data_IF_881068160082
#
_entry.id   IF_881068160082
#
_cell.length_a   1.000
_cell.length_b   1.000
_cell.length_c   1.000
_cell.angle_alpha   90.00
_cell.angle_beta   90.00
_cell.angle_gamma   90.00
#
_symmetry.space_group_name_H-M   'P 1'
#
loop_
_entity.id
_entity.type
_entity.pdbx_description
1 polymer ?
#
# COMPACT_ATOMS: atom_id res chain seq x y z
N UNK A 1 10.82 -8.70 -4.99
CA UNK A 1 10.17 -9.15 -4.13
C UNK A 1 9.90 -8.09 -3.12
N UNK A 2 10.58 -7.19 -3.30
CA UNK A 2 10.02 -5.38 -2.67
C UNK A 2 8.37 -4.85 -2.66
N UNK A 3 7.87 -5.07 -3.65
CA UNK A 3 6.49 -5.35 -3.86
C UNK A 3 5.78 -5.63 -3.00
N UNK A 4 5.94 -7.06 -3.04
CA UNK A 4 4.93 -8.13 -2.31
C UNK A 4 5.18 -7.61 -0.75
N UNK A 5 6.24 -7.57 -0.63
CA UNK A 5 6.31 -7.46 1.28
C UNK A 5 5.84 -6.00 1.14
N UNK A 6 5.85 -5.31 0.44
CA UNK A 6 5.35 -3.96 1.22
C UNK A 6 3.56 -4.40 0.79
N UNK A 7 3.11 -4.47 -0.24
CA UNK A 7 1.63 -4.95 -0.18
C UNK A 7 1.37 -5.89 0.94
N UNK A 8 1.81 -6.78 1.68
CA UNK A 8 1.27 -7.52 2.71
C UNK A 8 1.65 -6.99 3.73
N UNK A 9 2.49 -5.80 3.93
CA UNK A 9 2.77 -5.57 5.39
C UNK A 9 1.50 -4.51 5.84
N UNK A 10 1.20 -4.82 7.60
CA UNK A 10 -0.23 -3.97 7.63
C UNK A 10 0.00 -2.44 7.31
N UNK A 11 -1.40 -2.34 6.61
CA UNK A 11 -1.46 -0.97 6.52
C UNK A 11 -2.82 -0.77 6.61
N UNK A 12 -3.63 0.74 6.66
CA UNK A 12 -5.02 1.17 6.64
C UNK A 12 -5.67 -0.11 6.00
N UNK A 13 -5.34 -0.09 4.74
CA UNK A 13 -6.86 -0.68 3.67
C UNK A 13 -6.25 -2.85 3.99
N UNK A 14 -5.59 -2.65 4.96
CA UNK A 14 -4.76 -4.15 5.17
C UNK A 14 -6.28 -4.12 6.60
N UNK A 15 -6.06 -3.77 7.42
CA UNK A 15 -6.62 -3.98 8.73
C UNK A 15 -7.95 -3.27 8.31
N UNK A 16 -8.12 -2.84 7.54
CA UNK A 16 -9.81 -2.19 6.99
C UNK A 16 -10.21 -3.64 6.66
N UNK A 17 -9.78 -4.34 5.55
CA UNK A 17 -10.21 -5.52 5.18
C UNK A 17 -10.50 -6.76 6.13
N UNK A 18 -9.31 -6.76 7.12
CA UNK A 18 -9.44 -7.71 8.30
C UNK A 18 -10.93 -7.50 8.88
N UNK A 19 -10.78 -6.26 9.68
CA UNK A 19 -12.04 -5.49 10.35
C UNK A 19 -13.44 -6.02 9.81
N UNK A 20 -13.33 -4.98 8.50
CA UNK A 20 -14.92 -5.83 8.15
C UNK A 20 -15.27 -7.06 7.23
N UNK A 21 -14.08 -8.04 7.59
CA UNK A 21 -14.59 -9.48 7.06
C UNK A 21 -14.75 -10.00 8.84
N UNK A 22 -14.71 -9.66 9.85
CA UNK A 22 -14.54 -10.08 11.20
C UNK A 22 -15.86 -9.44 11.44
N UNK A 23 -16.19 -8.20 11.15
CA UNK A 23 -17.67 -7.68 11.54
C UNK A 23 -18.87 -8.23 11.22
N UNK A 24 -18.85 -8.57 9.72
CA UNK A 24 -19.81 -8.61 8.84
C UNK A 24 -19.84 -10.11 7.95
N UNK A 25 -18.67 -10.55 8.04
CA UNK A 25 -18.10 -12.04 7.50
C UNK A 25 -17.69 -11.84 6.15
N UNK A 26 -16.69 -12.76 5.42
CA UNK A 26 -15.73 -12.14 4.23
C UNK A 26 -16.35 -12.26 3.12
N UNK A 27 -18.25 -12.67 2.76
CA UNK A 27 -18.77 -12.43 2.35
C UNK A 27 -19.73 -11.18 1.72
N UNK A 28 -19.95 -10.61 2.90
CA UNK A 28 -20.32 -8.96 2.84
C UNK A 28 -19.04 -8.00 2.90
N UNK A 29 -17.60 -8.27 3.04
CA UNK A 29 -16.31 -7.58 3.10
C UNK A 29 -16.40 -7.71 1.77
N UNK A 30 -16.38 -8.62 0.57
CA UNK A 30 -15.86 -8.36 -0.37
C UNK A 30 -16.65 -7.88 -1.26
N UNK A 31 -17.57 -6.82 -0.77
CA UNK A 31 -18.16 -5.45 -1.29
C UNK A 31 -17.55 -4.20 -1.21
N UNK A 32 -16.77 -3.93 0.10
CA UNK A 32 -15.73 -3.41 0.60
C UNK A 32 -14.13 -3.49 -0.09
N UNK A 33 -13.96 -4.39 -0.40
CA UNK A 33 -12.59 -5.01 -1.37
C UNK A 33 -13.19 -4.82 -2.60
N UNK A 34 -14.09 -4.67 -3.22
CA UNK A 34 -14.21 -4.16 -4.46
C UNK A 34 -13.94 -2.69 -4.33
N UNK A 35 -14.04 -1.89 -3.48
CA UNK A 35 -14.35 -0.80 -3.35
C UNK A 35 -13.22 -0.25 -3.53
N UNK A 36 -12.09 -1.05 -2.42
CA UNK A 36 -10.18 -1.13 -2.39
C UNK A 36 -10.03 -1.22 -3.81
N UNK A 37 -10.21 -2.18 -4.63
CA UNK A 37 -10.01 -2.50 -6.19
C UNK A 37 -9.97 -0.95 -6.81
N UNK A 38 -11.34 -0.27 -6.48
CA UNK A 38 -11.69 0.61 -7.49
C UNK A 38 -10.72 1.90 -7.03
N UNK A 39 -10.60 1.73 -5.69
CA UNK A 39 -9.81 2.80 -5.45
C UNK A 39 -8.38 3.18 -5.71
N UNK A 40 -8.21 1.73 -5.29
CA UNK A 40 -6.22 1.30 -5.92
C UNK A 40 -6.39 1.71 -7.44
N UNK A 41 -7.16 1.68 -8.91
CA UNK A 41 -6.64 1.69 -9.68
C UNK A 41 -7.21 2.71 -10.25
N UNK A 42 -7.82 4.06 -9.25
CA UNK A 42 -7.81 5.13 -9.62
C UNK A 42 -6.64 6.00 -8.97
N UNK A 43 -6.38 5.46 -7.69
CA UNK A 43 -5.19 6.11 -7.50
C UNK A 43 -4.12 6.03 -8.48
N UNK A 44 -3.43 4.95 -8.58
CA UNK A 44 -2.45 4.43 -9.37
C UNK A 44 -2.32 4.64 -10.65
N UNK A 45 -3.75 4.79 -11.55
CA UNK A 45 -3.68 5.80 -12.99
C UNK A 45 -3.50 7.17 -12.64
N UNK A 46 -3.69 8.18 -11.60
CA UNK A 46 -3.38 9.47 -11.19
C UNK A 46 -1.94 9.54 -11.34
N UNK A 47 -1.51 8.70 -10.35
CA UNK A 47 -0.02 8.91 -9.43
C UNK A 47 0.60 8.35 -11.02
N UNK A 48 0.22 7.56 -12.25
CA UNK A 48 1.07 7.21 -13.17
C UNK A 48 0.80 8.33 -13.91
N UNK A 49 -0.16 9.24 -14.05
CA UNK A 49 -0.46 10.58 -15.30
C UNK A 49 0.73 11.54 -14.79
N UNK A 50 0.41 11.96 -13.66
CA UNK A 50 1.34 12.47 -12.96
C UNK A 50 2.62 12.44 -12.70
N UNK A 51 3.71 10.67 -12.78
CA UNK A 51 4.50 10.57 -12.90
C UNK A 51 4.98 10.75 -14.64
N UNK A 52 4.45 10.25 -15.44
CA UNK A 52 4.37 10.75 -16.68
C UNK A 52 4.67 12.18 -17.26
N UNK A 53 4.03 12.64 -16.76
CA UNK A 53 3.92 14.51 -17.00
C UNK A 53 4.95 15.07 -16.64
N UNK A 54 5.26 14.47 -14.78
CA UNK A 54 6.55 14.97 -14.77
C UNK A 54 7.92 14.66 -15.07
N UNK A 55 7.79 13.14 -15.26
CA UNK A 55 9.04 12.43 -16.12
C UNK A 55 9.32 13.15 -17.43
N UNK A 56 8.47 13.54 -18.13
CA UNK A 56 8.63 14.39 -19.62
C UNK A 56 9.28 15.35 -19.26
N UNK A 57 9.26 15.80 -18.15
CA UNK A 57 9.57 17.76 -18.14
C UNK A 57 11.18 17.50 -17.21
N UNK A 58 11.75 16.41 -17.06
CA UNK A 58 12.42 16.17 -15.97
C UNK A 58 12.88 15.67 -15.14
N UNK A 59 13.83 15.03 -15.92
CA UNK A 59 14.95 14.44 -15.98
C UNK A 59 16.06 13.58 -14.82
N UNK A 60 16.55 14.94 -14.12
CA UNK A 60 17.26 15.42 -13.18
C UNK A 60 16.36 14.92 -12.02
N UNK A 61 15.11 14.90 -11.75
CA UNK A 61 14.30 15.38 -10.72
C UNK A 61 13.63 13.99 -10.14
N UNK A 62 14.09 12.98 -11.13
CA UNK A 62 13.00 11.86 -10.97
C UNK A 62 14.05 10.82 -9.58
N UNK A 63 15.30 11.40 -9.61
CA UNK A 63 16.29 11.01 -8.33
C UNK A 63 15.55 11.92 -7.20
N UNK A 64 15.13 12.68 -6.62
CA UNK A 64 14.74 13.84 -5.88
C UNK A 64 13.18 13.29 -5.47
N UNK A 65 12.68 12.37 -6.45
CA UNK A 65 11.40 11.74 -5.75
C UNK A 65 11.59 10.28 -5.41
N UNK A 66 13.00 9.74 -5.85
CA UNK A 66 13.20 8.14 -5.33
C UNK A 66 13.55 8.66 -3.73
N UNK A 67 14.36 9.98 -3.22
CA UNK A 67 14.87 9.97 -2.08
C UNK A 67 13.58 10.52 -1.13
N UNK A 68 12.65 11.21 -1.53
CA UNK A 68 11.33 11.41 -0.96
C UNK A 68 10.58 10.27 -0.81
N UNK A 69 10.63 9.35 -1.67
CA UNK A 69 9.89 8.22 -1.62
C UNK A 69 10.52 7.26 -0.65
N UNK A 70 11.71 6.97 -0.68
CA UNK A 70 12.54 6.83 0.59
C UNK A 70 12.57 7.21 1.97
N UNK A 71 12.17 8.32 1.97
CA UNK A 71 12.40 8.94 3.32
C UNK A 71 10.55 8.54 4.01
N UNK A 72 10.02 8.94 2.98
CA UNK A 72 8.43 8.71 3.78
C UNK A 72 8.38 6.86 3.93
N UNK A 73 8.64 6.28 3.32
CA UNK A 73 9.07 4.55 3.81
C UNK A 73 9.53 4.77 5.28
N UNK A 74 10.84 5.32 4.90
CA UNK A 74 11.14 5.57 6.26
C UNK A 74 10.55 6.43 7.74
N UNK A 75 9.66 7.00 7.40
CA UNK A 75 8.87 7.69 7.87
C UNK A 75 7.54 6.71 8.68
N UNK A 76 7.40 6.14 7.73
CA UNK A 76 6.51 5.14 7.91
C UNK A 76 6.65 3.87 8.69
N UNK A 77 8.12 3.33 8.39
CA UNK A 77 8.66 2.49 9.25
C UNK A 77 8.56 2.85 10.55
N UNK A 78 8.74 3.83 11.11
CA UNK A 78 9.13 4.94 12.44
C UNK A 78 7.84 4.90 12.81
N UNK A 79 6.78 5.04 12.83
CA UNK A 79 4.90 5.65 12.38
C UNK A 79 5.00 4.08 13.06
N UNK A 80 4.81 3.20 12.52
CA UNK A 80 4.26 1.68 12.53
C UNK A 80 5.05 1.31 14.04
N UNK A 81 6.40 1.43 13.94
CA UNK A 81 7.14 1.51 15.27
C UNK A 81 6.77 1.71 16.20
N UNK A 82 6.72 3.41 16.24
CA UNK A 82 6.21 3.72 17.25
C UNK A 82 4.65 3.90 17.66
N UNK A 83 4.06 3.58 17.09
CA UNK A 83 2.08 3.40 17.21
C UNK A 83 2.35 1.84 17.93
N UNK A 84 2.09 1.94 18.97
CA UNK A 84 1.54 0.87 20.00
C UNK A 84 0.39 0.55 19.66
N UNK A 85 0.12 -0.77 18.90
CA UNK A 85 -1.15 -1.16 18.16
C UNK A 85 -2.47 -1.39 19.50
N UNK A 86 -3.15 -0.41 19.43
CA UNK A 86 -4.00 0.11 19.41
C UNK A 86 -4.77 0.17 18.18
N UNK A 87 -5.32 -0.64 17.36
CA UNK A 87 -6.13 -0.40 16.18
C UNK A 87 -7.61 0.51 17.04
N UNK A 88 -7.43 1.74 16.81
CA UNK A 88 -8.88 2.81 16.80
C UNK A 88 -9.86 1.93 15.92
N UNK A 89 -10.89 1.00 16.87
CA UNK A 89 -12.03 0.50 15.86
C UNK A 89 -12.44 1.61 15.13
N UNK A 90 -12.05 1.81 14.02
CA UNK A 90 -12.94 2.93 13.10
C UNK A 90 -14.11 2.58 13.02
N UNK A 91 -15.60 3.12 13.69
CA UNK A 91 -16.80 3.07 13.08
C UNK A 91 -17.41 2.96 11.48
N UNK A 92 -16.21 2.69 10.85
CA UNK A 92 -16.63 2.85 9.78
C UNK A 92 -17.45 1.67 9.13
N UNK A 93 -18.71 1.88 8.62
CA UNK A 93 -19.19 0.93 7.73
C UNK A 93 -18.65 0.60 6.56
N UNK A 94 -18.48 -0.80 6.87
CA UNK A 94 -17.68 -1.68 5.27
C UNK A 94 -19.06 -2.12 4.26
N UNK A 95 -18.49 -0.77 3.27
CA UNK A 95 -19.24 -0.18 2.24
C UNK A 95 -18.42 -0.41 1.63
N UNK A 96 -19.11 -0.55 -0.14
CA UNK A 96 -17.61 -0.23 -1.33
C UNK A 96 -17.52 1.30 -1.09
N UNK A 97 -17.67 1.87 -1.25
CA UNK A 97 -17.54 3.48 -0.58
C UNK A 97 -16.41 3.63 0.36
N UNK A 98 -16.68 3.38 1.21
CA UNK A 98 -15.81 3.02 2.34
C UNK A 98 -14.12 3.07 2.29
N UNK A 99 -14.18 1.17 1.27
CA UNK A 99 -13.27 0.83 0.95
C UNK A 99 -12.55 1.57 -0.22
N UNK A 100 -13.24 2.08 -1.35
CA UNK A 100 -12.53 3.23 -1.89
C UNK A 100 -11.79 4.00 -1.16
N UNK A 101 -13.02 5.22 -0.38
CA UNK A 101 -11.96 5.98 0.27
C UNK A 101 -10.74 5.57 1.03
N UNK A 102 -11.12 4.70 2.11
CA UNK A 102 -9.55 4.55 2.60
C UNK A 102 -8.64 4.15 1.80
N UNK A 103 -8.97 3.35 0.46
CA UNK A 103 -7.25 3.41 -0.17
C UNK A 103 -7.07 4.46 -1.25
N UNK A 104 -7.69 5.57 -1.55
CA UNK A 104 -7.51 6.16 -1.79
C UNK A 104 -6.87 7.42 -1.42
N UNK A 105 -7.10 7.44 0.15
CA UNK A 105 -6.19 8.42 1.24
C UNK A 105 -5.42 7.52 2.12
N UNK A 106 -5.03 6.18 1.17
CA UNK A 106 -3.90 5.56 1.81
C UNK A 106 -2.47 5.84 0.72
N UNK A 107 -1.91 7.02 1.45
CA UNK A 107 -0.65 7.54 1.42
C UNK A 107 0.46 6.96 1.40
N UNK A 108 0.66 5.19 1.95
CA UNK A 108 1.23 4.22 1.77
C UNK A 108 1.38 3.78 0.26
N UNK A 109 -0.13 3.63 -0.17
CA UNK A 109 0.04 3.20 -1.97
C UNK A 109 0.61 4.21 -2.62
N UNK A 110 0.07 5.20 -2.54
CA UNK A 110 0.29 6.42 -3.24
C UNK A 110 1.59 6.73 -3.42
N UNK A 111 2.03 6.50 -2.64
CA UNK A 111 4.28 6.93 -2.42
C UNK A 111 4.85 5.32 -3.00
N UNK A 112 3.89 4.67 -2.66
CA UNK A 112 4.34 2.89 -3.14
C UNK A 112 4.56 3.09 -4.73
N UNK A 113 3.43 3.27 -5.09
CA UNK A 113 3.14 3.62 -6.61
C UNK A 113 4.30 4.73 -7.39
N UNK A 114 4.05 5.78 -6.50
CA UNK A 114 5.15 6.46 -7.41
C UNK A 114 6.67 6.14 -7.27
N UNK A 115 6.74 5.25 -5.64
CA UNK A 115 7.98 5.07 -6.36
C UNK A 115 8.33 3.26 -7.36
N UNK A 116 7.24 2.99 -7.47
CA UNK A 116 7.03 2.07 -8.59
C UNK A 116 7.66 2.21 -9.62
N UNK A 117 7.12 3.25 -10.09
CA UNK A 117 7.41 4.42 -11.44
C UNK A 117 8.63 4.91 -11.83
N UNK A 118 9.04 5.61 -10.41
CA UNK A 118 10.21 6.21 -10.60
C UNK A 118 11.68 5.53 -10.73
N UNK A 119 11.27 4.13 -10.05
CA UNK A 119 12.35 2.86 -10.08
C UNK A 119 12.58 2.34 -11.15
N UNK A 120 11.02 1.47 -11.22
CA UNK A 120 11.39 0.58 -12.17
C UNK A 120 10.37 0.61 -13.54
N UNK A 121 10.10 2.50 -14.10
CA UNK A 121 9.66 2.37 -15.36
C UNK A 121 10.51 3.64 -15.73
N UNK A 122 10.53 4.95 -15.15
CA UNK A 122 11.01 5.76 -15.67
C UNK A 122 12.37 5.86 -16.21
N UNK A 123 13.37 5.13 -15.26
CA UNK A 123 14.74 5.36 -16.10
C UNK A 123 14.65 4.47 -17.52
N UNK A 124 13.53 3.49 -17.75
CA UNK A 124 13.65 2.69 -18.70
C UNK A 124 12.80 2.96 -19.75
N UNK A 125 11.78 3.61 -19.72
CA UNK A 125 10.63 4.37 -20.68
C UNK A 125 9.99 5.27 -20.32
N UNK A 126 8.99 6.06 -20.96
CA UNK A 126 8.30 7.36 -20.40
C UNK A 126 6.98 6.89 -21.07
N UNK A 127 6.48 5.85 -21.39
CA UNK A 127 5.43 5.48 -22.05
C UNK A 127 4.20 5.15 -21.47
N UNK A 128 3.55 5.74 -21.29
CA UNK A 128 1.92 5.26 -20.73
C UNK A 128 1.80 3.68 -20.66
N UNK A 129 1.89 3.35 -21.40
CA UNK A 129 1.46 1.92 -21.37
C UNK A 129 2.32 0.67 -20.90
N UNK A 130 3.55 1.32 -20.32
CA UNK A 130 4.40 0.92 -19.30
C UNK A 130 4.32 0.89 -17.81
N UNK A 131 3.62 2.08 -17.73
CA UNK A 131 2.89 2.72 -16.55
C UNK A 131 2.08 1.92 -16.44
N UNK A 132 1.15 1.64 -17.15
CA UNK A 132 -0.16 1.37 -16.99
C UNK A 132 -0.39 -0.85 -16.61
N UNK A 133 0.97 -1.25 -17.47
CA UNK A 133 1.31 -2.53 -17.28
C UNK A 133 1.55 -2.84 -16.03
N UNK A 134 2.63 -1.88 -15.44
CA UNK A 134 3.11 -1.78 -13.93
C UNK A 134 1.85 -2.06 -12.80
N UNK A 135 1.52 -0.97 -13.14
CA UNK A 135 0.22 -0.84 -12.60
C UNK A 135 -1.06 -1.60 -12.24
N UNK A 136 -1.37 -2.37 -13.49
CA UNK A 136 -1.96 -3.99 -13.53
C UNK A 136 -0.83 -4.93 -12.29
N UNK A 137 0.15 -5.29 -12.77
CA UNK A 137 1.07 -6.28 -11.30
C UNK A 137 0.94 -5.40 -10.01
N UNK A 138 0.49 -4.41 -9.69
CA UNK A 138 0.96 -3.66 -8.14
C UNK A 138 -0.32 -3.53 -7.89
N UNK A 139 -1.39 -3.93 -8.86
CA UNK A 139 -3.57 -4.22 -8.04
C UNK A 139 -3.04 -5.33 -7.68
N UNK A 140 -2.27 -6.35 -8.52
CA UNK A 140 -2.38 -8.24 -8.30
C UNK A 140 -1.83 -7.97 -6.53
N UNK A 141 -0.49 -7.18 -6.39
CA UNK A 141 0.30 -7.33 -4.83
C UNK A 141 -0.45 -6.54 -3.83
N UNK A 142 -1.21 -5.67 -4.38
CA UNK A 142 -1.79 -4.70 -3.37
C UNK A 142 -3.16 -4.88 -3.03
N UNK A 143 -3.84 -4.88 -3.36
CA UNK A 143 -5.43 -5.13 -3.31
C UNK A 143 -5.54 -6.97 -3.22
N UNK A 144 -4.96 -7.36 -3.89
CA UNK A 144 -4.30 -9.21 -3.55
C UNK A 144 -4.00 -9.22 -2.17
N UNK A 145 -3.14 -8.76 -1.34
CA UNK A 145 -2.53 -8.70 -0.14
C UNK A 145 -3.87 -8.57 0.71
N UNK A 146 -5.07 -7.37 0.71
CA UNK A 146 -5.93 -6.97 1.08
C UNK A 146 -7.33 -7.74 1.48
N UNK A 147 -7.58 -8.88 0.38
CA UNK A 147 -7.57 -9.94 -0.17
C UNK A 147 -7.28 -11.01 0.89
N UNK A 148 -5.93 -11.28 1.45
CA UNK A 148 -5.83 -12.82 1.76
C UNK A 148 -6.10 -12.06 3.66
N UNK A 149 -5.59 -10.89 3.59
CA UNK A 149 -6.24 -10.47 5.19
C UNK A 149 -7.44 -10.28 5.24
N UNK A 150 -8.57 -9.75 4.32
CA UNK A 150 -9.86 -10.66 4.74
C UNK A 150 -10.15 -11.45 4.87
N UNK A 151 -9.93 -13.23 4.04
CA UNK A 151 -9.79 -14.27 4.08
C UNK A 151 -9.57 -14.90 5.46
N UNK A 152 -8.40 -14.30 5.70
CA UNK A 152 -7.72 -14.78 6.91
C UNK A 152 -8.62 -14.11 8.29
N UNK A 153 -9.12 -13.04 8.27
CA UNK A 153 -10.11 -12.63 8.69
C UNK A 153 -10.06 -13.06 10.90
N UNK A 154 -10.58 -14.40 10.67
CA UNK A 154 -10.55 -14.62 12.33
C UNK A 154 -9.32 -15.17 12.91
N UNK A 155 -8.49 -15.77 12.10
CA UNK A 155 -7.32 -16.55 12.86
C UNK A 155 -6.28 -15.28 12.50
N UNK A 156 -6.12 -14.28 11.71
CA UNK A 156 -5.01 -13.30 11.56
C UNK A 156 -5.28 -12.08 13.07
N UNK A 157 -6.42 -11.94 13.34
CA UNK A 157 -7.00 -11.23 14.27
C UNK A 157 -6.75 -11.39 15.70
N UNK A 158 -6.43 -12.70 16.25
CA UNK A 158 -6.10 -13.45 17.39
C UNK A 158 -4.54 -13.21 17.73
N UNK A 159 -3.86 -13.72 16.48
CA UNK A 159 -2.70 -13.45 16.02
C UNK A 159 -1.83 -11.83 16.32
N UNK A 160 -2.64 -11.00 15.68
CA UNK A 160 -2.32 -9.25 15.62
C UNK A 160 -2.54 -9.30 17.09
N UNK A 161 -3.72 -9.37 17.54
CA UNK A 161 -3.79 -8.88 18.95
C UNK A 161 -3.07 -9.53 20.12
N UNK A 162 -2.15 -10.68 19.85
CA UNK A 162 -1.84 -11.45 20.52
C UNK A 162 -0.12 -10.76 20.72
N UNK A 163 0.08 -10.39 19.66
CA UNK A 163 1.67 -10.38 19.45
C UNK A 163 1.91 -9.12 18.89
N UNK A 164 0.91 -7.47 18.94
CA UNK A 164 0.58 -6.28 18.43
C UNK A 164 2.25 -5.54 18.32
N UNK A 165 3.19 -5.63 19.45
CA UNK A 165 4.39 -5.29 19.38
C UNK A 165 5.48 -5.86 18.53
N UNK A 166 5.65 -7.20 18.34
CA UNK A 166 6.66 -7.70 17.60
C UNK A 166 6.40 -7.91 16.09
N UNK A 167 4.90 -8.03 16.02
CA UNK A 167 4.57 -7.63 13.82
C UNK A 167 4.98 -6.52 13.97
N UNK A 168 4.70 -5.47 14.17
CA UNK A 168 5.21 -3.61 14.63
C UNK A 168 6.30 -3.83 14.26
N UNK A 169 6.97 -4.07 14.95
CA UNK A 169 8.56 -4.52 14.91
C UNK A 169 9.64 -4.92 13.29
N UNK A 170 8.49 -6.29 13.39
CA UNK A 170 9.29 -7.04 12.05
C UNK A 170 8.46 -5.91 10.66
N UNK A 171 7.46 -5.77 11.17
CA UNK A 171 6.93 -4.65 9.59
C UNK A 171 7.45 -3.70 9.04
N UNK A 172 8.28 -2.82 11.04
CA UNK A 172 8.86 -1.67 10.61
C UNK A 172 10.45 -1.62 10.09
N UNK A 173 10.59 -3.08 10.50
CA UNK A 173 12.44 -3.29 9.72
C UNK A 173 12.17 -4.04 8.61
N UNK A 174 11.40 -4.70 7.71
CA UNK A 174 11.09 -4.96 6.85
C UNK A 174 11.15 -3.61 5.80
N UNK A 175 10.43 -2.74 5.96
CA UNK A 175 10.16 -1.48 5.48
C UNK A 175 11.25 -0.28 5.33
N UNK A 176 12.02 -0.84 6.53
CA UNK A 176 13.13 0.04 6.75
C UNK A 176 14.40 -0.46 5.55
N UNK A 177 14.63 -1.99 5.51
CA UNK A 177 15.44 -3.09 4.67
C UNK A 177 14.96 -2.41 3.04
N UNK A 178 13.29 -2.28 3.32
CA UNK A 178 13.28 -1.93 1.13
C UNK A 178 14.05 -0.82 1.13
N UNK A 179 13.60 0.50 2.15
CA UNK A 179 14.09 1.75 1.55
C UNK A 179 15.41 1.89 1.34
N UNK A 180 16.19 0.86 2.17
CA UNK A 180 17.69 0.90 2.59
C UNK A 180 18.31 0.42 0.76
N UNK A 181 17.77 -1.05 0.08
CA UNK A 181 17.77 -1.41 -0.46
C UNK A 181 17.43 -0.63 -2.29
N UNK A 182 16.39 0.04 -1.77
CA UNK A 182 15.99 1.37 -2.84
C UNK A 182 17.13 2.38 -3.15
N UNK A 183 17.76 2.85 -1.45
CA UNK A 183 18.68 4.06 -2.01
C UNK A 183 20.17 3.79 -2.38
N UNK A 184 20.74 2.23 -2.29
CA UNK A 184 21.67 1.22 -2.65
C UNK A 184 21.21 0.80 -4.34
N UNK A 185 20.16 0.49 -5.04
CA UNK A 185 19.84 0.59 -6.49
C UNK A 185 20.11 1.86 -6.91
#
# INVERSE_FOLDING_TARGET
>A
MAIVLVGFTPGPANLFSLHCSMKNGARKAMTMWFGQVAGFTIAAVIVAIITHLVGAMMGKYVVILKYIGCAYILYLAWQIYRSSSKAKESDKTCTFLSGMIVQLTNAKIILFDLMAYTTFVLPYSNRVSDLLIVTALLEIAGPGANLVYLFAGGKLHNFFNRYPRQIDTVMALLLAACAVYILLS
#
